data_IF_573459563452
#
_entry.id   IF_573459563452
#
_cell.length_a   1.000
_cell.length_b   1.000
_cell.length_c   1.000
_cell.angle_alpha   90.00
_cell.angle_beta   90.00
_cell.angle_gamma   90.00
#
_symmetry.space_group_name_H-M   'P 1'
#
loop_
_entity.id
_entity.type
_entity.pdbx_description
1 polymer ?
#
# COMPACT_ATOMS: atom_id res chain seq x y z
N UNK A 1 5.53 -23.41 -13.08
CA UNK A 1 5.93 -23.01 -12.02
C UNK A 1 5.60 -21.35 -12.09
N UNK A 2 5.34 -20.94 -10.79
CA UNK A 2 4.87 -19.55 -10.92
C UNK A 2 6.39 -18.90 -10.13
N UNK A 3 7.27 -17.77 -11.06
CA UNK A 3 8.25 -17.73 -10.46
C UNK A 3 8.14 -16.29 -9.51
N UNK A 4 8.68 -16.28 -8.17
CA UNK A 4 8.18 -15.33 -7.51
C UNK A 4 9.12 -14.25 -7.26
N UNK A 5 10.77 -14.65 -7.85
CA UNK A 5 11.49 -13.47 -7.88
C UNK A 5 11.22 -12.00 -8.12
N UNK A 6 11.34 -11.05 -7.61
CA UNK A 6 10.97 -9.34 -7.72
C UNK A 6 12.08 -9.11 -9.17
N UNK A 7 11.72 -8.31 -9.65
CA UNK A 7 12.53 -7.60 -10.64
C UNK A 7 12.69 -5.93 -10.02
N UNK A 8 13.66 -5.43 -10.32
CA UNK A 8 14.38 -4.33 -9.58
C UNK A 8 13.28 -3.17 -9.22
N UNK A 9 11.98 -3.08 -10.73
CA UNK A 9 11.10 -1.96 -10.06
C UNK A 9 9.97 -2.87 -9.12
N UNK A 10 9.81 -3.79 -9.01
CA UNK A 10 8.96 -4.70 -8.14
C UNK A 10 9.73 -4.16 -6.84
N UNK A 11 11.21 -4.71 -6.41
CA UNK A 11 12.13 -3.83 -5.44
C UNK A 11 11.76 -2.73 -5.25
N UNK A 12 12.03 -2.00 -6.26
CA UNK A 12 11.60 -0.43 -5.68
C UNK A 12 10.13 -0.08 -5.38
N UNK A 13 9.18 -0.78 -5.61
CA UNK A 13 7.70 0.00 -5.19
C UNK A 13 7.54 -1.32 -4.17
N UNK A 14 7.98 -2.42 -3.49
CA UNK A 14 8.31 -2.95 -2.34
C UNK A 14 8.44 -1.82 -1.54
N UNK A 15 10.20 -1.76 -1.23
CA UNK A 15 10.60 -0.58 -0.50
C UNK A 15 10.15 0.37 -0.11
N UNK A 16 9.14 1.12 -1.39
CA UNK A 16 8.84 2.60 -1.37
C UNK A 16 7.51 2.35 -0.78
N UNK A 17 6.84 1.22 -0.54
CA UNK A 17 5.69 0.95 -0.40
C UNK A 17 5.78 0.74 1.55
N UNK A 18 7.06 0.24 1.40
CA UNK A 18 7.40 -0.68 3.21
C UNK A 18 8.12 1.28 3.71
N UNK A 19 8.80 1.75 3.31
CA UNK A 19 8.85 3.24 3.79
C UNK A 19 8.11 3.76 4.74
N UNK A 20 6.50 4.07 3.68
CA UNK A 20 5.12 4.54 3.87
C UNK A 20 4.72 3.83 4.71
N UNK A 21 4.42 2.46 4.63
CA UNK A 21 3.84 1.66 5.63
C UNK A 21 5.01 2.08 7.30
N UNK A 22 5.90 1.60 7.30
CA UNK A 22 7.10 1.92 8.52
C UNK A 22 6.92 3.52 8.81
N UNK A 23 6.91 4.33 8.04
CA UNK A 23 6.83 5.78 8.67
C UNK A 23 5.57 6.78 8.80
N UNK A 24 4.63 6.29 8.51
CA UNK A 24 3.44 6.32 8.11
C UNK A 24 2.02 5.81 9.30
N UNK A 25 2.03 4.61 8.93
CA UNK A 25 1.14 3.80 9.03
C UNK A 25 1.40 2.69 10.24
N UNK A 26 2.30 1.94 10.50
CA UNK A 26 2.51 1.54 11.54
C UNK A 26 2.43 2.19 13.04
N UNK A 27 3.18 3.50 13.23
CA UNK A 27 3.41 4.74 14.02
C UNK A 27 2.10 5.03 14.85
N UNK A 28 0.55 5.04 13.15
CA UNK A 28 -0.21 6.23 14.11
C UNK A 28 -1.26 4.53 14.22
N UNK A 29 -1.36 3.55 13.81
CA UNK A 29 -2.09 2.02 14.17
C UNK A 29 -3.05 1.90 15.33
N UNK A 30 -1.69 2.00 16.49
CA UNK A 30 -2.67 2.48 17.74
C UNK A 30 -3.89 3.28 18.11
N UNK A 31 -3.51 4.12 18.05
CA UNK A 31 -4.11 5.44 17.94
C UNK A 31 -5.41 4.85 17.36
N UNK A 32 -5.27 4.80 15.60
CA UNK A 32 -6.16 4.88 15.05
C UNK A 32 -7.39 3.44 15.34
N UNK A 33 -6.69 2.14 15.79
CA UNK A 33 -7.46 1.23 16.01
C UNK A 33 -8.40 1.66 17.55
N UNK A 34 -7.48 2.51 18.59
CA UNK A 34 -8.25 2.83 19.83
C UNK A 34 -9.78 4.08 19.83
N UNK A 35 -9.32 4.73 18.80
CA UNK A 35 -10.45 5.51 18.29
C UNK A 35 -11.77 5.43 17.52
N UNK A 36 -11.64 3.83 16.98
CA UNK A 36 -12.54 2.86 15.96
C UNK A 36 -13.13 4.54 14.98
N UNK A 37 -12.37 5.46 14.56
CA UNK A 37 -12.63 6.35 13.17
C UNK A 37 -11.93 5.69 12.06
N UNK A 38 -12.48 6.51 11.05
CA UNK A 38 -11.96 6.26 9.49
C UNK A 38 -10.35 6.98 9.68
N UNK A 39 -9.54 6.76 9.62
CA UNK A 39 -8.15 7.10 9.27
C UNK A 39 -7.84 8.10 8.33
N UNK A 40 -8.77 9.56 7.96
CA UNK A 40 -8.58 10.17 6.40
C UNK A 40 -7.82 10.84 6.49
N UNK A 41 -6.77 11.27 7.18
CA UNK A 41 -5.69 11.82 7.00
C UNK A 41 -4.56 11.11 6.51
N UNK A 42 -4.98 9.21 6.76
CA UNK A 42 -3.48 8.91 6.13
C UNK A 42 -3.65 8.24 4.57
N UNK A 43 -5.56 8.07 5.17
CA UNK A 43 -5.95 7.91 3.62
C UNK A 43 -5.61 8.80 2.45
N UNK A 44 -5.77 10.19 2.87
CA UNK A 44 -5.82 11.35 2.00
C UNK A 44 -3.96 11.43 1.74
N UNK A 45 -3.00 11.30 2.71
CA UNK A 45 -1.64 11.10 2.60
C UNK A 45 -1.59 9.89 1.26
N UNK A 46 -1.78 9.00 1.30
CA UNK A 46 -1.66 7.64 0.42
C UNK A 46 -1.79 8.20 -0.53
N UNK A 47 -2.80 8.94 -1.03
CA UNK A 47 -3.32 9.55 -2.05
C UNK A 47 -2.82 10.29 -2.73
N UNK A 48 -1.80 11.73 -2.05
CA UNK A 48 -1.17 12.14 -2.37
C UNK A 48 0.35 11.79 -3.06
N UNK A 49 0.63 10.36 -2.56
CA UNK A 49 2.07 10.02 -3.08
C UNK A 49 1.63 8.60 -3.97
N UNK A 50 0.31 8.60 -4.64
CA UNK A 50 -0.22 7.90 -5.73
C UNK A 50 -0.23 6.23 -5.54
N UNK A 51 -0.09 5.92 -4.59
CA UNK A 51 -0.32 4.28 -4.03
C UNK A 51 -1.50 3.91 -4.66
N UNK A 52 -2.75 4.25 -4.91
CA UNK A 52 -3.58 3.76 -5.44
C UNK A 52 -4.15 4.47 -6.36
N UNK A 53 -3.55 5.61 -6.95
CA UNK A 53 -3.57 6.56 -8.15
C UNK A 53 -4.24 5.43 -9.76
N UNK A 54 -4.10 6.01 -10.29
CA UNK A 54 -5.18 5.92 -12.18
C UNK A 54 -3.95 5.16 -12.51
N UNK A 55 -2.98 5.92 -12.13
CA UNK A 55 -1.19 5.58 -12.87
C UNK A 55 -0.58 4.36 -12.35
N UNK A 56 -0.85 3.93 -11.09
CA UNK A 56 -0.22 3.07 -10.31
C UNK A 56 -1.14 2.08 -10.61
N UNK A 57 -1.98 2.07 -10.52
CA UNK A 57 -3.29 0.70 -11.28
C UNK A 57 -3.12 0.12 -12.52
N UNK A 58 -2.59 1.06 -13.61
CA UNK A 58 -2.64 0.65 -14.70
C UNK A 58 -0.93 0.54 -14.83
N UNK A 59 0.37 0.87 -14.02
CA UNK A 59 1.29 -0.06 -14.18
C UNK A 59 1.19 -1.28 -13.34
N UNK A 60 0.37 -1.53 -12.70
CA UNK A 60 0.19 -3.24 -11.60
C UNK A 60 -0.30 -3.92 -12.66
N UNK A 61 -1.67 -3.34 -13.35
CA UNK A 61 -2.04 -4.22 -14.48
C UNK A 61 -1.41 -4.57 -15.48
N UNK A 62 -0.66 -4.20 -16.19
CA UNK A 62 0.46 -3.68 -17.22
C UNK A 62 1.56 -4.92 -16.63
N UNK A 63 1.82 -5.20 -15.54
CA UNK A 63 2.85 -6.34 -15.59
C UNK A 63 2.43 -7.49 -15.33
N UNK A 64 3.16 -7.88 -16.62
CA UNK A 64 3.16 -9.62 -17.20
C UNK A 64 3.82 -10.38 -15.97
N UNK A 65 3.97 -10.62 -14.50
CA UNK A 65 4.12 -11.10 -13.72
C UNK A 65 3.17 -11.28 -12.82
N UNK A 66 2.24 -10.14 -12.61
CA UNK A 66 1.57 -9.99 -11.98
C UNK A 66 1.16 -9.94 -10.19
N UNK A 67 3.04 -9.73 -10.07
CA UNK A 67 3.28 -9.66 -8.83
C UNK A 67 3.18 -8.21 -8.01
N UNK A 68 3.06 -7.30 -8.64
CA UNK A 68 3.16 -5.77 -8.08
C UNK A 68 2.02 -5.66 -7.21
N UNK A 69 0.50 -5.76 -7.95
CA UNK A 69 -0.46 -5.47 -6.93
C UNK A 69 -0.42 -6.31 -5.51
N UNK A 70 0.20 -7.79 -5.48
CA UNK A 70 0.06 -8.37 -4.20
C UNK A 70 1.45 -7.74 -3.31
N UNK A 71 2.61 -7.80 -3.95
CA UNK A 71 3.77 -7.19 -3.29
C UNK A 71 3.09 -5.59 -2.43
N UNK A 72 2.46 -4.58 -3.39
CA UNK A 72 1.79 -3.52 -2.24
C UNK A 72 1.06 -3.17 -1.73
N UNK A 73 0.11 -4.57 -1.77
CA UNK A 73 -0.82 -4.97 -0.87
C UNK A 73 -0.20 -5.27 0.37
N UNK A 74 0.79 -6.09 0.13
CA UNK A 74 1.82 -7.21 1.50
C UNK A 74 2.10 -5.85 2.49
N UNK A 75 2.82 -5.03 1.92
CA UNK A 75 3.52 -4.02 2.55
C UNK A 75 2.61 -2.99 3.32
N UNK A 76 1.48 -2.38 2.57
CA UNK A 76 0.63 -2.00 2.93
C UNK A 76 0.19 -2.25 4.45
N UNK A 77 -0.62 -3.84 4.91
CA UNK A 77 -1.06 -4.75 5.37
C UNK A 77 -0.08 -5.19 6.36
N UNK A 78 1.25 -4.82 6.33
CA UNK A 78 2.54 -5.12 7.65
C UNK A 78 2.32 -3.82 8.08
N UNK A 79 2.27 -2.57 7.36
CA UNK A 79 2.22 -1.08 8.17
C UNK A 79 0.66 -1.49 9.76
N UNK A 80 -0.66 -1.71 8.81
CA UNK A 80 -1.54 -1.77 9.77
C UNK A 80 -2.58 -2.59 8.72
N UNK A 81 -3.71 -3.49 9.18
CA UNK A 81 -4.58 -4.53 8.53
C UNK A 81 -5.96 -3.18 8.59
N UNK A 82 -6.58 -2.64 9.26
CA UNK A 82 -7.23 -1.63 9.41
C UNK A 82 -6.91 -0.33 8.74
N UNK A 83 -6.08 0.43 8.82
CA UNK A 83 -5.91 1.42 7.72
C UNK A 83 -5.40 0.72 6.53
N UNK A 84 -4.65 -0.04 6.18
CA UNK A 84 -4.51 -0.84 4.80
C UNK A 84 -5.75 -0.93 3.85
N UNK A 85 -7.23 -1.45 4.70
CA UNK A 85 -8.33 -1.61 3.91
C UNK A 85 -9.12 -0.35 4.41
N UNK A 86 -8.78 0.78 4.55
CA UNK A 86 -9.40 1.94 4.55
C UNK A 86 -8.93 2.56 3.42
N UNK A 87 -7.87 2.31 3.09
CA UNK A 87 -6.64 2.95 1.95
C UNK A 87 -7.44 2.15 0.59
N UNK A 88 -7.65 0.75 0.58
CA UNK A 88 -7.37 0.15 -0.48
C UNK A 88 -9.03 0.60 -0.77
N UNK A 89 -10.23 0.08 0.82
CA UNK A 89 -11.49 0.42 0.31
C UNK A 89 -11.91 1.61 -0.28
N UNK A 90 -11.34 2.51 -0.14
CA UNK A 90 -11.71 4.07 -0.84
C UNK A 90 -11.56 4.08 -1.92
N UNK A 91 -10.43 3.70 -2.92
CA UNK A 91 -10.04 4.18 -4.36
C UNK A 91 -10.42 5.54 -4.67
N UNK A 92 -10.17 6.31 -3.50
CA UNK A 92 -10.09 7.65 -4.62
C UNK A 92 -9.11 8.22 -5.07
#
# INVERSE_FOLDING_TARGET
>A
MADFALNEDQLQIQKWVHDFAEGVIRPAAHEWDEREEMPMPIVQQAAEIGLYGWEFLMNAMGDSTGLTLPVTIEELFWGDAGIGMAIMGTAL
#
